data_IF_189792158535
#
_entry.id   IF_189792158535
#
_cell.length_a   1.000
_cell.length_b   1.000
_cell.length_c   1.000
_cell.angle_alpha   90.00
_cell.angle_beta   90.00
_cell.angle_gamma   90.00
#
_symmetry.space_group_name_H-M   'P 1'
#
loop_
_entity.id
_entity.type
_entity.pdbx_description
1 polymer ?
#
# COMPACT_ATOMS: atom_id res chain seq x y z
N UNK A 1 -18.66 41.97 -34.84
CA UNK A 1 -18.08 41.55 -36.50
C UNK A 1 -17.02 42.15 -36.61
N UNK A 2 -15.88 41.13 -36.43
CA UNK A 2 -14.69 41.45 -36.96
C UNK A 2 -14.91 41.52 -38.40
N UNK A 3 -14.19 43.64 -38.66
CA UNK A 3 -14.60 43.93 -40.22
C UNK A 3 -13.01 43.43 -41.15
N UNK A 4 -12.00 42.65 -40.04
CA UNK A 4 -10.96 42.61 -41.19
C UNK A 4 -10.38 40.84 -40.98
N UNK A 5 -10.76 40.67 -42.26
CA UNK A 5 -10.57 39.12 -42.89
C UNK A 5 -9.33 38.57 -42.06
N UNK A 6 -8.53 39.13 -42.04
CA UNK A 6 -7.32 38.20 -41.06
C UNK A 6 -7.75 38.21 -39.54
N UNK A 7 -8.39 38.90 -39.06
CA UNK A 7 -8.70 38.80 -37.74
C UNK A 7 -9.54 37.74 -37.53
N UNK A 8 -10.70 37.77 -38.62
CA UNK A 8 -11.58 36.38 -38.98
C UNK A 8 -10.80 34.90 -39.16
N UNK A 9 -9.48 34.94 -39.97
CA UNK A 9 -9.04 33.74 -40.42
C UNK A 9 -8.42 33.32 -39.07
N UNK A 10 -7.51 34.62 -37.90
CA UNK A 10 -6.93 34.02 -36.56
C UNK A 10 -7.88 33.55 -35.30
N UNK A 11 -8.79 34.16 -35.61
CA UNK A 11 -10.28 33.79 -34.80
C UNK A 11 -10.53 32.12 -35.42
N UNK A 12 -10.71 31.74 -36.18
CA UNK A 12 -11.55 30.27 -36.97
C UNK A 12 -10.24 29.47 -36.18
N UNK A 13 -9.11 30.09 -36.95
CA UNK A 13 -8.07 28.92 -36.48
C UNK A 13 -7.48 28.78 -34.95
N UNK A 14 -7.36 29.94 -34.08
CA UNK A 14 -7.44 29.77 -32.66
C UNK A 14 -8.73 28.98 -32.09
N UNK A 15 -9.64 29.03 -32.45
CA UNK A 15 -10.96 28.33 -31.73
C UNK A 15 -10.97 27.17 -32.61
N UNK A 16 -10.36 26.67 -33.45
CA UNK A 16 -10.10 25.40 -33.86
C UNK A 16 -8.99 24.75 -33.46
N UNK A 17 -7.79 25.19 -33.49
CA UNK A 17 -6.97 24.71 -32.51
C UNK A 17 -6.94 24.63 -31.11
N UNK A 18 -8.09 25.49 -30.31
CA UNK A 18 -8.45 25.49 -29.01
C UNK A 18 -9.14 23.83 -29.13
N UNK A 19 -10.15 23.57 -30.15
CA UNK A 19 -11.01 22.81 -30.01
C UNK A 19 -10.36 21.35 -30.25
N UNK A 20 -9.37 21.55 -31.19
CA UNK A 20 -8.08 20.31 -31.73
C UNK A 20 -7.58 20.01 -29.97
N UNK A 21 -6.98 20.79 -29.44
CA UNK A 21 -6.14 20.70 -28.01
C UNK A 21 -7.25 20.01 -27.02
N UNK A 22 -8.20 20.73 -26.86
CA UNK A 22 -9.68 20.24 -26.06
C UNK A 22 -9.64 19.10 -26.55
N UNK A 23 -10.55 18.82 -27.60
CA UNK A 23 -10.59 17.08 -28.09
C UNK A 23 -9.44 16.01 -28.22
N UNK A 24 -8.22 16.41 -28.08
CA UNK A 24 -7.04 15.75 -28.40
C UNK A 24 -6.66 15.54 -26.80
N UNK A 25 -7.06 16.35 -25.67
CA UNK A 25 -6.73 16.08 -24.42
C UNK A 25 -7.60 15.16 -23.99
N UNK A 26 -9.03 15.21 -24.46
CA UNK A 26 -10.11 14.37 -23.68
C UNK A 26 -9.55 12.69 -24.50
N UNK A 27 -9.55 12.84 -25.83
CA UNK A 27 -9.21 11.61 -26.30
C UNK A 27 -7.69 10.81 -25.63
N UNK A 28 -6.87 11.65 -24.98
CA UNK A 28 -5.32 11.48 -24.54
C UNK A 28 -5.86 10.71 -23.48
N UNK A 29 -6.73 11.67 -22.53
CA UNK A 29 -6.94 10.92 -21.17
C UNK A 29 -8.36 9.78 -21.24
N UNK A 30 -8.97 9.81 -22.57
CA UNK A 30 -9.49 8.24 -22.42
C UNK A 30 -8.61 7.06 -22.74
N UNK A 31 -8.45 7.02 -23.95
CA UNK A 31 -7.11 6.07 -23.40
C UNK A 31 -6.33 5.98 -22.48
N UNK A 32 -5.66 7.00 -21.57
CA UNK A 32 -5.11 6.77 -20.36
C UNK A 32 -5.54 6.21 -19.58
N UNK A 33 -7.38 6.13 -19.05
CA UNK A 33 -7.98 5.35 -18.12
C UNK A 33 -8.14 4.16 -18.49
N UNK A 34 -8.22 3.98 -20.04
CA UNK A 34 -8.46 2.79 -20.63
C UNK A 34 -7.31 1.81 -20.34
N UNK A 35 -6.49 2.00 -20.76
CA UNK A 35 -5.07 1.12 -20.45
C UNK A 35 -4.56 1.21 -18.28
N UNK A 36 -5.13 2.45 -17.73
CA UNK A 36 -5.21 2.27 -16.15
C UNK A 36 -6.02 1.36 -16.07
N UNK A 37 -6.94 1.27 -16.46
CA UNK A 37 -8.33 -0.25 -16.43
C UNK A 37 -7.77 -1.56 -16.45
N UNK A 38 -6.87 -1.63 -17.95
CA UNK A 38 -6.00 -3.28 -18.04
C UNK A 38 -5.10 -3.18 -16.95
N UNK A 39 -4.49 -2.23 -16.39
CA UNK A 39 -3.02 -2.65 -15.71
C UNK A 39 -4.11 -2.74 -14.22
N UNK A 40 -4.85 -1.88 -13.70
CA UNK A 40 -5.28 -1.94 -12.56
C UNK A 40 -5.93 -4.01 -12.42
N UNK A 41 -6.71 -4.46 -13.50
CA UNK A 41 -7.34 -5.77 -13.37
C UNK A 41 -5.77 -6.58 -13.76
N UNK A 42 -4.90 -6.00 -14.35
CA UNK A 42 -3.71 -7.43 -14.16
C UNK A 42 -3.03 -7.31 -12.60
N UNK A 43 -2.85 -6.38 -11.94
CA UNK A 43 -3.26 -5.94 -10.57
C UNK A 43 -3.45 -6.63 -10.03
N UNK A 44 -4.99 -6.94 -9.64
CA UNK A 44 -5.82 -7.39 -9.19
C UNK A 44 -5.48 -9.25 -9.02
N UNK A 45 -5.31 -9.51 -9.99
CA UNK A 45 -4.75 -11.14 -10.44
C UNK A 45 -3.61 -11.35 -9.60
N UNK A 46 -2.47 -10.60 -10.11
CA UNK A 46 -1.71 -10.44 -9.41
C UNK A 46 -1.49 -10.45 -7.36
N UNK A 47 -2.38 -9.54 -6.99
CA UNK A 47 -2.88 -9.71 -5.91
C UNK A 47 -3.56 -11.25 -5.28
N UNK A 48 -4.16 -11.49 -5.70
CA UNK A 48 -4.99 -12.83 -5.83
C UNK A 48 -3.77 -14.26 -5.32
N UNK A 49 -3.07 -14.13 -6.66
CA UNK A 49 -1.42 -14.88 -6.70
C UNK A 49 -0.91 -14.75 -4.98
N UNK A 50 -0.23 -13.22 -5.14
CA UNK A 50 0.63 -12.96 -4.21
C UNK A 50 -0.25 -13.23 -2.68
N UNK A 51 -1.25 -12.75 -2.41
CA UNK A 51 -2.12 -13.28 -1.28
C UNK A 51 -2.13 -14.54 -1.08
N UNK A 52 -2.50 -15.72 -1.74
CA UNK A 52 -2.58 -16.62 -1.88
C UNK A 52 -1.14 -17.44 -1.27
N UNK A 53 -0.32 -17.16 -1.97
CA UNK A 53 1.18 -17.72 -1.62
C UNK A 53 1.27 -17.31 -0.21
N UNK A 54 1.38 -16.24 0.29
CA UNK A 54 1.70 -15.46 1.80
C UNK A 54 0.75 -16.30 2.87
N UNK A 55 -0.69 -16.75 2.39
CA UNK A 55 -1.23 -17.25 3.30
C UNK A 55 -0.80 -19.00 3.15
N UNK A 56 -0.42 -19.57 2.34
CA UNK A 56 0.24 -21.05 2.12
C UNK A 56 1.07 -20.89 3.09
N UNK A 57 1.99 -19.96 3.03
CA UNK A 57 3.57 -19.72 3.46
C UNK A 57 3.24 -19.44 5.22
N UNK A 58 2.18 -18.93 5.54
CA UNK A 58 2.19 -18.30 6.66
C UNK A 58 1.01 -19.71 8.24
N UNK A 59 -0.10 -20.09 6.84
CA UNK A 59 -0.45 -20.79 7.70
C UNK A 59 -0.31 -22.34 8.98
N UNK A 60 0.84 -22.36 8.01
CA UNK A 60 1.77 -23.92 8.75
C UNK A 60 2.75 -23.22 9.99
N UNK A 61 3.01 -21.75 9.86
CA UNK A 61 3.47 -21.61 11.31
C UNK A 61 2.32 -20.96 12.12
N UNK A 62 1.29 -20.66 11.50
CA UNK A 62 0.14 -20.10 13.10
C UNK A 62 -0.78 -20.51 12.72
N UNK A 63 -1.35 -21.98 12.37
CA UNK A 63 -2.56 -22.48 12.06
C UNK A 63 -3.55 -22.21 13.35
N UNK A 64 -3.34 -22.20 14.37
CA UNK A 64 -4.26 -22.37 15.55
C UNK A 64 -4.83 -20.69 15.69
N UNK A 65 -3.83 -19.39 15.13
CA UNK A 65 -4.20 -18.21 15.01
C UNK A 65 -4.04 -17.59 14.65
N UNK A 66 -4.42 -18.07 12.88
CA UNK A 66 -3.63 -17.39 11.74
C UNK A 66 -5.83 -17.25 11.34
N UNK A 67 -5.66 -15.90 10.93
CA UNK A 67 -7.28 -15.80 10.20
C UNK A 67 -6.83 -15.14 8.79
N UNK A 68 -5.83 -15.28 8.43
CA UNK A 68 -5.51 -14.89 6.68
C UNK A 68 -4.82 -13.54 6.95
N UNK A 69 -3.78 -13.45 6.25
CA UNK A 69 -2.65 -12.51 5.70
C UNK A 69 -4.02 -11.64 4.68
N UNK A 70 -3.50 -10.14 4.64
CA UNK A 70 -3.71 -9.37 3.70
C UNK A 70 -3.12 -8.23 2.86
N UNK A 71 -2.91 -8.17 1.75
CA UNK A 71 -2.15 -7.61 1.10
C UNK A 71 -2.55 -5.53 1.74
N UNK A 72 -1.34 -5.23 1.61
CA UNK A 72 -1.80 -3.70 2.02
C UNK A 72 -0.54 -2.74 1.09
N UNK A 73 -0.10 -1.30 1.56
CA UNK A 73 0.03 -0.87 1.15
C UNK A 73 0.82 -0.38 -0.68
N UNK A 74 1.58 0.21 -1.54
CA UNK A 74 1.63 0.27 -3.11
C UNK A 74 0.38 -0.93 -3.62
N UNK A 75 0.94 -1.96 -3.55
CA UNK A 75 0.16 -3.02 -4.02
C UNK A 75 -1.31 -3.57 -3.80
N UNK A 76 -1.54 -3.37 -2.50
CA UNK A 76 -3.18 -3.57 -2.56
C UNK A 76 -4.15 -2.11 -2.98
N UNK A 77 -3.53 -0.93 -3.12
CA UNK A 77 -4.27 0.37 -3.23
C UNK A 77 -4.44 0.68 -4.61
N UNK A 78 -3.63 -0.36 -6.11
CA UNK A 78 -3.83 0.11 -7.18
C UNK A 78 -2.93 1.09 -7.50
N UNK A 79 -1.42 0.81 -6.54
CA UNK A 79 -0.82 1.87 -6.99
C UNK A 79 0.75 1.59 -6.88
N UNK A 80 0.85 -0.18 -7.31
CA UNK A 80 1.81 -0.73 -7.60
C UNK A 80 2.88 -0.46 -8.25
N UNK A 81 2.29 0.52 -9.57
CA UNK A 81 2.38 0.98 -10.93
C UNK A 81 3.65 2.24 -10.11
N UNK A 82 3.34 3.05 -9.17
CA UNK A 82 4.20 4.21 -8.59
C UNK A 82 5.30 3.73 -8.30
N UNK A 83 5.28 2.26 -7.56
CA UNK A 83 7.17 1.69 -7.19
C UNK A 83 7.56 1.70 -8.87
N UNK A 84 7.04 1.28 -9.90
CA UNK A 84 7.89 1.37 -10.99
C UNK A 84 8.63 2.14 -11.65
N UNK A 85 8.24 3.54 -10.72
CA UNK A 85 8.61 4.87 -11.13
C UNK A 85 9.89 5.52 -10.37
N UNK A 86 10.08 4.41 -9.43
CA UNK A 86 11.25 5.07 -8.40
C UNK A 86 12.29 4.88 -9.24
N UNK A 87 13.26 5.26 -8.90
CA UNK A 87 14.45 5.47 -10.08
C UNK A 87 15.38 3.81 -9.60
N UNK A 88 15.62 3.26 -10.44
CA UNK A 88 16.50 1.65 -10.38
C UNK A 88 17.90 2.10 -9.73
N UNK A 89 17.73 1.37 -8.44
CA UNK A 89 18.99 1.64 -7.72
C UNK A 89 20.14 0.64 -8.23
N UNK A 90 21.53 1.72 -8.51
CA UNK A 90 22.29 1.20 -9.83
C UNK A 90 23.11 0.14 -7.94
N UNK A 91 23.06 -1.19 -8.08
CA UNK A 91 23.92 -1.43 -7.30
C UNK A 91 25.08 -2.38 -7.59
N UNK A 92 26.24 -2.02 -7.21
CA UNK A 92 27.57 -2.55 -7.71
C UNK A 92 27.94 -3.16 -9.18
N UNK A 93 27.70 -2.44 -9.61
CA UNK A 93 27.89 -1.59 -11.29
C UNK A 93 27.11 -2.95 -11.90
N UNK A 94 25.89 -3.74 -11.27
CA UNK A 94 24.75 -4.80 -11.97
C UNK A 94 23.95 -3.75 -12.09
N UNK A 95 22.87 -4.24 -13.09
CA UNK A 95 21.57 -3.13 -13.59
C UNK A 95 20.52 -4.09 -12.66
N UNK A 96 20.36 -3.70 -11.47
CA UNK A 96 18.53 -3.98 -10.86
C UNK A 96 18.05 -3.17 -11.57
N UNK A 97 17.39 -4.29 -11.92
CA UNK A 97 16.16 -4.27 -13.38
C UNK A 97 15.34 -3.67 -12.58
N UNK A 98 14.48 -4.06 -11.78
CA UNK A 98 13.61 -4.17 -10.26
C UNK A 98 13.32 -4.22 -9.05
N UNK A 99 12.64 -3.56 -7.74
CA UNK A 99 12.45 -3.74 -6.89
C UNK A 99 11.40 -3.57 -6.57
N UNK A 100 10.27 -4.89 -5.99
CA UNK A 100 9.01 -4.95 -5.57
C UNK A 100 8.68 -4.95 -4.02
N UNK A 101 8.27 -4.38 -3.73
CA UNK A 101 7.98 -4.01 -1.99
C UNK A 101 6.59 -4.56 -1.81
N UNK A 102 6.61 -5.46 -1.43
CA UNK A 102 4.64 -5.59 -0.31
C UNK A 102 4.68 -5.87 0.72
N UNK A 103 3.84 -5.14 0.70
CA UNK A 103 3.49 -4.80 2.84
C UNK A 103 2.36 -5.81 2.53
N UNK A 104 2.64 -6.78 3.64
CA UNK A 104 1.53 -7.89 3.82
C UNK A 104 1.00 -7.16 5.65
N UNK A 105 -0.20 -7.41 6.02
CA UNK A 105 -0.29 -7.16 7.39
C UNK A 105 -0.88 -8.44 7.34
N UNK A 106 -0.27 -9.47 8.70
CA UNK A 106 -0.69 -10.72 9.15
C UNK A 106 -2.25 -10.22 10.13
N UNK A 107 -3.03 -10.92 9.43
CA UNK A 107 -4.36 -11.28 10.74
C UNK A 107 -4.57 -12.63 11.72
N UNK A 108 -4.29 -11.76 12.78
CA UNK A 108 -4.01 -13.30 14.18
C UNK A 108 -5.46 -12.83 14.67
N UNK A 109 -6.03 -14.09 15.01
CA UNK A 109 -7.09 -14.31 15.78
C UNK A 109 -7.34 -14.32 17.00
N UNK A 110 -7.49 -12.84 17.57
CA UNK A 110 -7.14 -12.62 19.15
C UNK A 110 -8.66 -12.80 19.88
N UNK A 111 -9.49 -13.78 20.04
CA UNK A 111 -10.69 -13.76 20.77
C UNK A 111 -10.85 -13.37 22.15
N UNK A 112 -11.07 -11.57 22.52
CA UNK A 112 -10.98 -11.55 23.40
C UNK A 112 -12.24 -11.57 24.14
N UNK A 113 -12.09 -11.82 25.35
CA UNK A 113 -13.18 -11.75 26.49
C UNK A 113 -13.37 -10.04 26.80
N UNK A 114 -14.70 -10.07 26.16
CA UNK A 114 -14.87 -8.50 26.25
C UNK A 114 -13.69 -7.48 25.78
N UNK A 115 -13.96 -7.15 24.27
CA UNK A 115 -12.84 -6.02 23.59
C UNK A 115 -12.51 -4.77 23.99
N UNK A 116 -13.54 -4.33 24.45
CA UNK A 116 -13.65 -2.80 25.13
C UNK A 116 -13.00 -2.72 26.20
N UNK A 117 -13.06 -4.12 27.18
CA UNK A 117 -11.97 -4.16 28.37
C UNK A 117 -10.65 -4.54 28.05
N UNK A 118 -10.03 -4.55 27.11
CA UNK A 118 -8.99 -5.47 27.30
C UNK A 118 -7.73 -4.40 25.80
N UNK A 119 -8.71 -3.22 25.78
CA UNK A 119 -7.81 -2.16 25.03
C UNK A 119 -8.06 -0.73 26.02
N UNK A 120 -6.45 -0.54 26.07
CA UNK A 120 -6.81 0.84 27.09
C UNK A 120 -5.81 1.91 26.18
N UNK A 121 -6.71 3.04 25.43
CA UNK A 121 -6.54 4.23 25.02
C UNK A 121 -4.99 4.58 26.17
N UNK A 122 -3.92 5.42 25.17
CA UNK A 122 -3.18 6.16 26.23
C UNK A 122 -3.28 7.14 26.28
N UNK A 123 -3.66 8.05 27.46
CA UNK A 123 -3.46 9.66 27.93
C UNK A 123 -2.92 10.21 27.20
N UNK A 124 -3.23 11.66 26.42
CA UNK A 124 -2.19 12.49 25.79
C UNK A 124 -1.79 11.48 24.40
N UNK A 125 -2.05 10.32 24.12
CA UNK A 125 -1.53 10.14 22.53
C UNK A 125 -2.82 9.30 21.57
N UNK A 126 -3.31 9.75 21.51
CA UNK A 126 -4.39 9.41 20.21
C UNK A 126 -4.20 8.84 19.06
N UNK A 127 -4.59 7.62 18.95
CA UNK A 127 -4.02 6.64 18.11
C UNK A 127 -3.43 5.75 18.53
N UNK A 128 -3.02 5.73 19.91
CA UNK A 128 -2.26 4.62 20.58
C UNK A 128 -2.75 3.87 21.83
N UNK A 129 -2.57 2.74 22.00
CA UNK A 129 -3.36 1.78 22.94
C UNK A 129 -2.41 0.62 23.87
N UNK A 130 -2.50 0.68 25.09
CA UNK A 130 -2.22 -0.66 25.50
C UNK A 130 -3.29 -1.79 25.72
N UNK A 131 -2.44 -2.83 25.32
CA UNK A 131 -3.05 -4.62 25.19
C UNK A 131 -3.11 -5.04 26.75
N UNK A 132 -4.28 -5.35 27.27
CA UNK A 132 -3.99 -6.28 28.51
C UNK A 132 -4.01 -7.63 28.50
N UNK A 133 -2.85 -8.40 29.15
CA UNK A 133 -2.26 -9.59 29.04
C UNK A 133 -3.56 -10.86 29.76
N UNK A 134 -4.74 -10.30 30.62
CA UNK A 134 -5.57 -10.74 30.97
C UNK A 134 -6.98 -11.03 30.33
N UNK A 135 -6.83 -10.54 28.75
CA UNK A 135 -7.74 -10.67 28.22
C UNK A 135 -7.74 -11.63 27.08
N UNK A 136 -6.68 -12.74 27.30
CA UNK A 136 -5.73 -13.67 26.08
C UNK A 136 -5.87 -14.26 26.72
N UNK A 137 -6.71 -15.21 25.69
CA UNK A 137 -7.75 -16.69 26.03
C UNK A 137 -6.42 -18.03 26.76
N UNK A 138 -6.68 -18.15 27.90
CA UNK A 138 -5.32 -19.37 28.62
C UNK A 138 -5.07 -20.50 27.74
N UNK A 139 -5.93 -20.57 26.77
CA UNK A 139 -5.52 -21.49 25.89
C UNK A 139 -5.08 -21.29 24.29
N UNK A 140 -4.11 -22.10 23.52
CA UNK A 140 -3.88 -21.91 22.18
C UNK A 140 -2.48 -21.57 22.34
N UNK A 141 -1.74 -21.37 20.91
CA UNK A 141 -0.48 -20.71 20.84
C UNK A 141 0.34 -19.42 21.24
N UNK A 142 -1.02 -18.62 21.90
CA UNK A 142 -0.77 -17.65 22.16
C UNK A 142 -0.03 -17.08 23.45
N UNK A 143 0.05 -18.29 24.33
CA UNK A 143 1.35 -18.15 25.56
C UNK A 143 2.71 -18.43 25.08
N UNK A 144 2.93 -18.73 24.16
CA UNK A 144 4.11 -18.52 23.30
C UNK A 144 4.65 -17.10 23.03
N UNK A 145 3.80 -16.72 22.81
CA UNK A 145 4.09 -15.03 22.10
C UNK A 145 3.98 -14.07 23.58
N UNK A 146 3.13 -14.42 24.20
CA UNK A 146 3.25 -13.33 25.41
C UNK A 146 3.78 -13.53 26.65
N UNK A 147 4.25 -12.43 27.52
CA UNK A 147 4.87 -13.07 29.43
C UNK A 147 3.41 -12.60 30.10
N UNK A 148 2.81 -13.77 30.40
CA UNK A 148 1.87 -14.08 31.25
C UNK A 148 2.08 -12.64 32.90
N UNK A 149 3.32 -12.57 32.84
CA UNK A 149 3.95 -11.86 34.27
C UNK A 149 3.36 -10.23 34.19
N UNK A 150 3.48 -10.04 32.80
CA UNK A 150 2.97 -8.28 32.63
C UNK A 150 1.93 -8.52 32.45
N UNK A 151 1.00 -6.87 32.78
CA UNK A 151 -0.31 -6.66 32.69
C UNK A 151 -0.42 -6.17 31.66
N UNK A 152 0.63 -5.76 30.92
CA UNK A 152 0.36 -5.80 29.29
C UNK A 152 1.00 -6.43 28.56
N UNK A 153 0.49 -6.73 27.16
CA UNK A 153 1.72 -7.57 26.08
C UNK A 153 2.44 -6.15 25.60
N UNK A 154 3.86 -6.83 25.38
CA UNK A 154 4.89 -5.65 24.96
C UNK A 154 4.90 -6.05 23.00
N UNK A 155 4.62 -5.16 22.57
CA UNK A 155 4.46 -5.28 20.74
C UNK A 155 6.11 -5.71 20.55
N UNK A 156 7.36 -4.91 20.88
CA UNK A 156 8.64 -5.33 20.67
C UNK A 156 8.76 -7.00 20.70
N UNK A 157 8.50 -7.60 21.68
CA UNK A 157 8.88 -8.78 22.81
C UNK A 157 7.65 -9.90 21.66
N UNK A 158 6.47 -9.57 21.21
CA UNK A 158 5.59 -10.25 20.56
C UNK A 158 6.22 -10.48 19.18
N UNK A 159 6.96 -9.06 18.26
CA UNK A 159 7.54 -9.27 17.47
C UNK A 159 8.69 -10.48 17.18
N UNK A 160 9.77 -9.94 17.99
CA UNK A 160 11.34 -10.71 18.41
C UNK A 160 10.44 -12.61 18.00
N UNK A 161 9.33 -12.98 19.06
CA UNK A 161 9.02 -14.78 19.08
C UNK A 161 8.44 -14.94 17.81
N UNK A 162 8.03 -13.78 17.22
CA UNK A 162 7.31 -14.11 15.64
C UNK A 162 8.03 -14.19 14.65
N UNK A 163 9.39 -13.17 14.49
CA UNK A 163 10.16 -13.28 14.03
C UNK A 163 10.98 -15.00 14.22
N UNK A 164 11.17 -15.14 15.56
CA UNK A 164 11.60 -16.82 15.88
C UNK A 164 11.03 -17.62 15.51
N UNK A 165 9.97 -17.58 15.47
CA UNK A 165 9.00 -18.64 14.62
C UNK A 165 8.93 -18.71 12.91
N UNK A 166 8.85 -17.59 12.66
CA UNK A 166 8.95 -17.40 11.11
C UNK A 166 10.24 -18.11 10.86
N UNK A 167 11.11 -17.75 11.61
CA UNK A 167 12.48 -18.33 11.04
C UNK A 167 12.86 -19.84 11.58
N UNK A 168 12.79 -20.12 12.58
CA UNK A 168 12.63 -21.63 13.20
C UNK A 168 11.52 -22.68 12.50
N UNK A 169 10.52 -21.68 11.54
CA UNK A 169 10.28 -23.02 10.54
C UNK A 169 11.48 -23.10 9.07
N UNK A 170 12.49 -22.70 9.17
CA UNK A 170 13.46 -22.79 7.84
C UNK A 170 13.74 -23.78 7.93
N UNK A 171 13.27 -24.99 6.68
CA UNK A 171 14.37 -24.94 6.35
C UNK A 171 14.04 -25.96 4.55
N UNK A 172 13.07 -26.71 4.73
CA UNK A 172 12.39 -27.23 3.58
C UNK A 172 11.04 -26.64 2.82
N UNK A 173 10.22 -25.98 3.56
CA UNK A 173 8.63 -25.92 2.55
C UNK A 173 8.79 -24.26 2.31
N UNK A 174 9.55 -23.63 3.25
CA UNK A 174 9.13 -21.74 2.62
C UNK A 174 10.30 -21.38 1.60
N UNK A 175 11.17 -22.12 1.73
CA UNK A 175 12.24 -22.04 0.06
C UNK A 175 12.04 -22.68 -0.83
N UNK A 176 11.87 -24.08 -0.71
CA UNK A 176 11.18 -24.74 -1.28
C UNK A 176 10.19 -24.39 -2.29
N UNK A 177 8.83 -22.96 -1.51
CA UNK A 177 7.94 -23.17 -2.31
C UNK A 177 7.83 -22.14 -3.28
N UNK A 178 8.84 -21.02 -2.72
CA UNK A 178 9.27 -19.99 -3.51
C UNK A 178 10.18 -20.13 -4.57
N UNK A 179 11.22 -21.13 -4.08
CA UNK A 179 11.94 -21.48 -5.23
C UNK A 179 11.24 -22.52 -6.57
N UNK A 180 10.43 -22.82 -6.05
CA UNK A 180 9.44 -23.93 -7.04
C UNK A 180 8.80 -23.19 -8.03
N UNK A 181 8.14 -22.46 -7.14
CA UNK A 181 7.35 -21.50 -7.86
C UNK A 181 7.99 -20.85 -8.99
N UNK A 182 9.04 -19.91 -8.42
CA UNK A 182 9.44 -19.22 -9.38
C UNK A 182 10.78 -20.06 -10.70
N UNK A 183 11.25 -21.42 -10.25
CA UNK A 183 12.12 -22.21 -10.56
C UNK A 183 11.43 -22.89 -11.63
N UNK A 184 9.97 -23.22 -11.32
CA UNK A 184 8.62 -23.78 -12.45
C UNK A 184 8.68 -23.20 -13.71
N UNK A 185 8.48 -21.64 -13.58
CA UNK A 185 7.90 -20.76 -14.25
C UNK A 185 9.12 -20.13 -15.33
N UNK A 186 9.85 -20.32 -14.66
CA UNK A 186 11.40 -20.01 -15.60
C UNK A 186 12.03 -21.04 -16.64
N UNK A 187 11.64 -22.27 -15.89
CA UNK A 187 12.36 -23.18 -16.74
C UNK A 187 11.09 -24.00 -17.99
N UNK A 188 9.79 -23.06 -17.59
CA UNK A 188 8.79 -23.36 -18.88
C UNK A 188 8.99 -21.97 -20.22
N UNK A 189 9.21 -21.17 -19.33
CA UNK A 189 9.99 -20.21 -21.27
C UNK A 189 10.76 -20.68 -21.69
N UNK A 190 11.62 -21.35 -21.76
CA UNK A 190 13.01 -22.21 -21.86
C UNK A 190 14.21 -21.15 -21.21
N UNK A 191 14.01 -20.26 -20.61
CA UNK A 191 14.95 -19.64 -19.94
C UNK A 191 15.91 -20.56 -19.29
N UNK A 192 16.74 -20.76 -19.69
CA UNK A 192 17.41 -22.19 -18.86
C UNK A 192 18.84 -21.01 -17.77
N UNK A 193 18.06 -21.09 -16.63
CA UNK A 193 19.09 -20.65 -15.39
C UNK A 193 19.84 -21.56 -15.02
N UNK A 194 21.29 -21.01 -15.59
CA UNK A 194 22.61 -21.98 -14.73
C UNK A 194 22.27 -22.12 -13.54
N UNK A 195 21.87 -20.89 -12.75
CA UNK A 195 21.62 -20.92 -11.05
C UNK A 195 20.49 -19.92 -10.59
N UNK A 196 19.20 -20.28 -9.98
CA UNK A 196 18.38 -19.32 -9.51
C UNK A 196 19.34 -19.39 -8.06
N UNK A 197 19.82 -18.36 -7.57
CA UNK A 197 20.04 -18.10 -5.94
C UNK A 197 19.08 -16.72 -5.26
N UNK A 198 18.48 -17.41 -4.53
CA UNK A 198 17.32 -17.05 -3.49
C UNK A 198 18.24 -16.64 -2.12
N UNK A 199 18.66 -15.35 -2.05
CA UNK A 199 19.15 -15.51 -0.67
C UNK A 199 17.79 -14.65 0.09
N UNK A 200 17.47 -15.59 1.21
CA UNK A 200 16.72 -14.84 2.03
C UNK A 200 17.39 -14.48 3.29
N UNK A 201 16.85 -13.27 3.30
CA UNK A 201 17.71 -12.41 4.55
C UNK A 201 16.74 -11.96 5.49
N UNK A 202 16.71 -11.79 6.66
CA UNK A 202 15.23 -11.71 7.34
C UNK A 202 15.92 -10.56 8.24
N UNK A 203 15.36 -9.17 7.90
CA UNK A 203 16.09 -8.05 8.60
C UNK A 203 14.57 -7.43 9.54
N UNK A 204 15.00 -7.37 10.57
CA UNK A 204 13.73 -6.87 11.67
C UNK A 204 13.59 -5.22 11.56
N UNK A 205 13.16 -4.74 11.18
CA UNK A 205 12.07 -3.56 11.35
C UNK A 205 11.74 -2.90 12.58
N UNK A 206 11.70 -1.45 12.18
CA UNK A 206 10.62 -0.82 13.26
C UNK A 206 9.37 -1.29 13.73
N UNK A 207 9.06 -1.97 12.41
CA UNK A 207 7.37 -2.48 12.86
C UNK A 207 6.60 -3.59 11.91
N UNK A 208 7.93 -3.83 11.16
CA UNK A 208 7.69 -5.15 10.65
C UNK A 208 9.15 -6.61 10.41
N UNK A 209 8.37 -7.70 10.42
CA UNK A 209 9.53 -8.75 9.72
C UNK A 209 9.96 -8.78 8.56
N UNK A 210 10.59 -8.54 8.01
CA UNK A 210 11.01 -8.13 6.56
C UNK A 210 11.84 -8.90 5.93
N UNK A 211 11.36 -10.31 4.55
CA UNK A 211 11.91 -10.96 4.08
C UNK A 211 12.34 -10.59 2.77
N UNK A 212 13.67 -10.39 2.41
CA UNK A 212 13.99 -9.71 1.07
C UNK A 212 14.08 -11.43 0.52
N UNK A 213 13.88 -11.84 -1.04
CA UNK A 213 14.22 -12.51 -1.89
C UNK A 213 14.87 -11.81 -3.16
N UNK A 214 15.94 -12.42 -3.42
CA UNK A 214 16.80 -11.70 -5.00
C UNK A 214 16.36 -12.84 -5.40
N UNK A 215 16.45 -11.84 -6.56
CA UNK A 215 16.69 -13.09 -7.80
C UNK A 215 17.71 -12.91 -8.61
N UNK A 216 18.83 -13.75 -9.13
CA UNK A 216 20.01 -13.62 -9.90
C UNK A 216 19.76 -14.57 -10.85
N UNK A 217 20.57 -14.29 -12.24
CA UNK A 217 20.98 -15.23 -13.20
C UNK A 217 22.60 -14.51 -13.75
N UNK A 218 23.52 -15.54 -13.74
CA UNK A 218 24.96 -15.35 -14.18
C UNK A 218 25.21 -13.99 -13.53
N UNK A 219 24.94 -14.10 -12.28
CA UNK A 219 25.87 -13.15 -10.84
C UNK A 219 24.79 -11.64 -11.13
N UNK A 220 23.74 -11.41 -12.37
CA UNK A 220 23.24 -10.08 -12.19
C UNK A 220 22.08 -10.13 -11.14
N UNK A 221 21.85 -9.15 -10.78
CA UNK A 221 20.50 -8.69 -9.86
C UNK A 221 19.06 -8.51 -11.16
N UNK A 222 18.18 -9.20 -10.99
CA UNK A 222 17.16 -9.67 -11.86
C UNK A 222 16.04 -8.92 -11.31
N UNK A 223 15.70 -9.41 -9.92
CA UNK A 223 14.40 -8.70 -8.71
C UNK A 223 15.15 -9.05 -7.55
N UNK A 224 14.60 -7.63 -6.69
CA UNK A 224 14.32 -7.74 -5.32
C UNK A 224 13.14 -7.77 -5.09
N UNK A 225 12.61 -8.63 -4.55
CA UNK A 225 11.25 -8.72 -3.79
C UNK A 225 11.30 -8.66 -2.44
N UNK A 226 10.66 -7.73 -1.75
CA UNK A 226 10.52 -7.57 0.01
C UNK A 226 9.28 -7.48 0.38
N UNK A 227 9.25 -8.57 1.02
CA UNK A 227 7.85 -9.07 2.08
C UNK A 227 8.53 -8.42 3.30
N UNK A 228 7.19 -7.39 4.00
CA UNK A 228 7.23 -6.53 4.88
C UNK A 228 5.73 -7.28 5.57
N UNK A 229 6.12 -8.26 6.90
CA UNK A 229 4.94 -8.79 7.72
C UNK A 229 4.59 -7.60 9.07
N UNK A 230 3.66 -7.04 9.10
CA UNK A 230 3.12 -6.10 9.71
C UNK A 230 2.45 -7.40 10.49
N UNK A 231 2.11 -7.26 12.13
CA UNK A 231 1.54 -8.31 13.03
C UNK A 231 0.10 -7.42 13.55
N UNK A 232 -0.96 -7.61 13.28
CA UNK A 232 -2.13 -7.04 13.91
C UNK A 232 -2.82 -8.02 14.69
N UNK A 233 -3.65 -7.37 15.11
CA UNK A 233 -4.94 -8.33 15.85
C UNK A 233 -6.33 -7.31 15.65
N UNK A 234 -7.33 -8.45 15.27
CA UNK A 234 -8.77 -7.88 14.94
C UNK A 234 -9.56 -7.81 15.66
N UNK A 235 -9.98 -6.84 16.18
CA UNK A 235 -10.57 -6.12 17.61
C UNK A 235 -11.89 -5.24 17.42
N UNK A 236 -13.11 -6.25 17.87
CA UNK A 236 -14.37 -6.08 17.60
C UNK A 236 -14.87 -4.92 17.94
N UNK A 237 -14.26 -3.91 18.72
CA UNK A 237 -14.20 -2.20 19.26
C UNK A 237 -14.46 -1.48 18.22
N UNK A 238 -15.22 0.17 18.46
CA UNK A 238 -15.35 1.10 17.94
C UNK A 238 -14.26 1.96 18.64
N UNK A 239 -13.16 2.69 18.99
CA UNK A 239 -12.61 3.36 19.33
C UNK A 239 -12.78 5.02 19.15
N UNK A 240 -12.79 5.48 20.44
CA UNK A 240 -13.38 7.23 20.85
C UNK A 240 -13.76 7.68 19.72
N UNK A 241 -11.09 7.85 19.04
CA UNK A 241 -10.98 8.87 17.86
C UNK A 241 -10.96 8.46 16.44
N UNK A 242 -12.09 7.32 16.58
CA UNK A 242 -12.89 7.00 15.61
C UNK A 242 -14.15 7.74 15.12
N UNK A 243 -14.54 7.89 16.25
CA UNK A 243 -16.36 8.77 16.07
C UNK A 243 -16.31 9.84 15.25
N UNK A 244 -15.30 10.89 15.22
CA UNK A 244 -15.47 11.84 14.54
C UNK A 244 -15.35 11.35 12.57
N UNK A 245 -14.82 10.71 12.43
CA UNK A 245 -14.87 10.13 11.03
C UNK A 245 -16.00 9.41 11.04
N UNK A 246 -16.85 8.58 11.91
CA UNK A 246 -17.87 8.03 11.41
C UNK A 246 -19.60 9.17 12.00
N UNK A 247 -18.94 10.11 12.29
CA UNK A 247 -19.93 11.54 12.27
C UNK A 247 -19.77 12.18 10.42
N UNK A 248 -18.90 11.88 9.70
CA UNK A 248 -18.93 12.10 8.37
C UNK A 248 -19.68 11.45 7.55
N UNK A 249 -20.57 12.26 6.78
CA UNK A 249 -21.75 11.53 6.10
C UNK A 249 -21.58 10.83 4.53
N UNK A 250 -20.56 11.59 4.10
CA UNK A 250 -20.08 10.75 2.82
C UNK A 250 -19.55 9.91 1.93
N UNK A 251 -19.29 9.02 2.91
CA UNK A 251 -18.51 7.70 3.25
C UNK A 251 -19.90 6.90 3.91
N UNK A 252 -20.81 5.63 3.10
CA UNK A 252 -21.43 5.27 3.77
C UNK A 252 -20.73 3.80 4.13
N UNK A 253 -19.72 3.87 5.01
CA UNK A 253 -19.24 2.77 5.40
C UNK A 253 -19.69 1.98 6.11
N UNK A 254 -20.17 0.72 5.57
CA UNK A 254 -21.04 -0.56 5.99
C UNK A 254 -20.76 -0.60 7.36
N UNK A 255 -22.14 -0.89 8.10
CA UNK A 255 -21.69 -1.60 9.47
C UNK A 255 -20.37 -1.99 9.85
N UNK A 256 -20.74 -3.05 9.26
CA UNK A 256 -19.58 -4.34 9.23
C UNK A 256 -18.08 -3.81 9.30
N UNK A 257 -17.54 -2.88 8.11
CA UNK A 257 -16.30 -2.68 8.49
C UNK A 257 -16.05 -1.43 9.71
N UNK A 258 -17.47 -0.79 9.94
CA UNK A 258 -17.00 0.21 11.24
C UNK A 258 -17.07 -0.96 12.62
N UNK A 259 -17.67 -2.35 12.77
CA UNK A 259 -17.77 -2.74 13.72
C UNK A 259 -16.45 -3.26 14.41
N UNK A 260 -15.08 -3.28 13.60
CA UNK A 260 -14.01 -3.61 14.18
C UNK A 260 -12.50 -2.47 13.67
N UNK A 261 -11.92 -2.59 14.42
CA UNK A 261 -10.27 -1.80 14.34
C UNK A 261 -8.97 -3.20 14.63
N UNK A 262 -8.42 -2.73 13.62
CA UNK A 262 -6.98 -3.27 13.85
C UNK A 262 -5.78 -2.77 14.71
N UNK A 263 -5.43 -3.43 15.33
CA UNK A 263 -4.32 -3.11 16.40
C UNK A 263 -2.97 -3.50 16.46
N UNK A 264 -1.74 -2.75 15.42
CA UNK A 264 -0.53 -2.87 15.24
C UNK A 264 0.35 -3.48 15.80
N UNK A 265 1.07 -3.77 15.82
CA UNK A 265 2.49 -3.83 16.71
C UNK A 265 3.70 -2.57 16.26
N UNK A 266 3.19 -2.15 16.09
CA UNK A 266 3.32 -0.51 16.00
C UNK A 266 3.53 0.20 16.85
N UNK A 267 4.89 0.62 17.35
CA UNK A 267 5.31 1.53 18.82
C UNK A 267 5.21 3.28 18.21
N UNK A 268 4.75 4.06 19.29
CA UNK A 268 5.47 5.59 18.47
C UNK A 268 6.78 5.32 18.34
N UNK A 269 7.27 6.35 17.69
CA UNK A 269 9.06 6.29 17.36
C UNK A 269 9.48 6.75 18.40
N UNK A 270 9.37 7.09 19.41
CA UNK A 270 9.89 7.67 20.39
C UNK A 270 10.26 6.42 21.40
N UNK A 271 8.60 5.28 21.54
CA UNK A 271 9.40 4.15 22.42
C UNK A 271 10.15 2.91 20.92
N UNK A 272 10.39 3.68 19.97
CA UNK A 272 10.89 1.81 18.73
C UNK A 272 11.99 1.14 19.81
N UNK A 273 13.12 1.87 20.46
CA UNK A 273 13.93 1.37 20.82
C UNK A 273 13.67 0.70 22.38
N UNK A 274 12.69 1.26 22.94
CA UNK A 274 11.83 0.50 24.03
C UNK A 274 11.68 -0.81 23.79
N UNK A 275 12.23 -2.14 24.06
CA UNK A 275 11.50 -3.23 24.24
C UNK A 275 10.64 -3.70 25.39
N UNK A 276 10.70 -2.42 26.83
CA UNK A 276 9.68 -2.78 27.27
C UNK A 276 8.20 -1.63 27.31
N UNK A 277 8.27 -1.17 26.10
CA UNK A 277 7.06 -0.31 25.70
C UNK A 277 5.70 -1.35 25.54
N UNK A 278 4.87 -0.64 25.91
CA UNK A 278 3.70 -1.77 25.89
C UNK A 278 1.99 -0.56 24.88
N UNK A 279 2.98 -0.02 24.06
CA UNK A 279 2.33 1.04 22.93
C UNK A 279 1.98 0.30 21.42
N UNK A 280 0.59 -0.23 21.47
CA UNK A 280 0.56 -0.39 20.32
C UNK A 280 -0.59 0.67 19.30
N UNK A 281 -0.48 0.73 17.95
CA UNK A 281 -1.27 1.73 17.76
C UNK A 281 -2.45 0.71 16.80
N UNK A 282 -3.61 1.58 16.62
CA UNK A 282 -5.00 1.79 16.12
C UNK A 282 -4.11 1.74 14.32
N UNK A 283 -5.02 1.02 13.49
CA UNK A 283 -4.52 0.76 11.94
C UNK A 283 -6.34 0.73 11.60
N UNK A 284 -6.24 1.76 10.58
CA UNK A 284 -7.80 2.37 10.17
C UNK A 284 -7.61 1.68 8.65
N UNK A 285 -6.21 0.56 8.15
CA UNK A 285 -5.36 0.27 6.46
C UNK A 285 -6.92 -0.29 5.68
N UNK A 286 -8.14 -1.42 6.40
CA UNK A 286 -8.78 -1.58 6.40
C UNK A 286 -10.18 -0.77 5.95
N UNK A 287 -10.25 0.10 6.92
CA UNK A 287 -11.53 1.15 6.14
C UNK A 287 -10.58 2.28 4.90
N UNK A 288 -9.59 2.76 5.11
CA UNK A 288 -8.93 3.30 3.69
C UNK A 288 -8.94 2.33 2.47
N UNK A 289 -8.54 1.28 2.82
CA UNK A 289 -8.60 0.37 1.55
C UNK A 289 -10.50 0.09 0.80
N UNK A 290 -11.18 0.51 2.04
CA UNK A 290 -12.64 0.17 1.48
C UNK A 290 -13.00 1.61 0.62
N UNK A 291 -12.54 2.57 1.53
CA UNK A 291 -12.69 4.11 0.91
C UNK A 291 -11.91 3.98 -0.60
N UNK A 292 -11.01 3.67 -0.39
CA UNK A 292 -9.91 3.48 -1.90
C UNK A 292 -10.46 3.03 -3.17
N UNK A 293 -11.38 1.62 -2.60
CA UNK A 293 -12.00 1.06 -3.58
C UNK A 293 -13.26 1.35 -4.04
N UNK A 294 -13.97 2.11 -3.15
CA UNK A 294 -15.04 3.19 -3.48
C UNK A 294 -14.76 4.36 -4.67
N UNK A 295 -13.38 4.50 -4.62
CA UNK A 295 -13.17 5.80 -5.96
C UNK A 295 -13.63 4.90 -7.15
N UNK A 296 -13.72 6.14 -8.35
CA UNK A 296 -14.22 5.74 -9.54
C UNK A 296 -12.90 5.51 -10.33
N UNK A 297 -12.71 5.00 -11.39
CA UNK A 297 -11.52 5.10 -12.33
C UNK A 297 -10.90 6.52 -12.47
N UNK A 298 -11.18 7.15 -12.54
CA UNK A 298 -10.40 8.48 -12.66
C UNK A 298 -10.00 9.18 -11.28
N UNK A 299 -10.28 9.01 -10.47
CA UNK A 299 -10.35 9.55 -8.90
C UNK A 299 -9.23 8.19 -8.84
N UNK A 300 -9.24 7.06 -8.79
CA UNK A 300 -8.13 5.77 -8.81
C UNK A 300 -6.61 6.15 -9.85
N UNK A 301 -7.09 6.84 -10.48
CA UNK A 301 -6.09 7.34 -11.72
C UNK A 301 -5.05 8.53 -11.46
N UNK A 302 -5.97 9.60 -10.77
CA UNK A 302 -5.49 10.57 -10.04
C UNK A 302 -4.92 10.39 -8.83
N UNK A 303 -4.96 9.40 -7.57
CA UNK A 303 -4.60 9.37 -7.10
C UNK A 303 -3.04 8.67 -7.29
N UNK A 304 -2.73 7.41 -8.08
CA UNK A 304 -1.96 6.67 -8.34
C UNK A 304 -0.54 8.36 -9.07
N UNK A 305 -1.44 8.94 -10.30
CA UNK A 305 0.04 9.62 -10.82
C UNK A 305 0.33 11.10 -9.39
N UNK A 306 -0.34 10.97 -8.67
CA UNK A 306 -0.14 12.52 -7.85
C UNK A 306 1.12 11.58 -7.12
N UNK A 307 0.63 10.25 -6.30
CA UNK A 307 1.25 9.38 -5.73
C UNK A 307 2.85 8.74 -6.08
N UNK A 308 2.81 8.96 -7.66
CA UNK A 308 4.15 8.35 -8.31
C UNK A 308 5.17 9.86 -8.36
N UNK A 309 4.31 10.83 -8.86
CA UNK A 309 5.37 12.47 -8.71
C UNK A 309 5.70 12.48 -7.56
N UNK A 310 4.70 12.15 -6.59
CA UNK A 310 5.14 12.76 -4.95
C UNK A 310 6.28 11.93 -4.29
N UNK A 311 6.64 10.08 -4.85
CA UNK A 311 7.30 9.55 -4.72
C UNK A 311 8.89 9.40 -5.64
N UNK A 312 8.75 10.17 -6.94
CA UNK A 312 9.60 10.30 -7.73
C UNK A 312 10.46 11.60 -7.56
N UNK A 313 9.53 12.91 -7.23
CA UNK A 313 10.28 14.41 -6.74
C UNK A 313 10.49 14.48 -5.17
N UNK A 314 9.49 13.98 -4.36
CA UNK A 314 9.99 14.24 -2.83
C UNK A 314 10.40 12.93 -1.67
N UNK A 315 9.93 12.00 -2.60
CA UNK A 315 10.27 11.25 -1.39
C UNK A 315 11.73 10.93 -0.79
N UNK A 316 12.28 11.03 -1.49
CA UNK A 316 13.81 11.12 -1.57
C UNK A 316 14.77 12.04 -0.58
N UNK A 317 13.88 13.14 -0.56
CA UNK A 317 14.54 14.07 0.25
C UNK A 317 14.67 13.59 1.86
N UNK A 318 13.73 12.94 2.32
CA UNK A 318 13.61 12.00 3.39
C UNK A 318 12.46 11.10 3.38
N UNK A 319 13.02 9.75 3.52
CA UNK A 319 12.43 8.34 2.52
C UNK A 319 11.96 7.98 4.80
N UNK A 320 12.10 8.42 5.43
CA UNK A 320 11.88 8.41 6.95
C UNK A 320 10.39 9.16 7.56
N UNK A 321 10.57 10.80 6.79
CA UNK A 321 9.78 11.51 7.08
C UNK A 321 8.58 11.74 5.97
N UNK A 322 9.11 11.84 4.88
CA UNK A 322 8.22 12.25 3.41
C UNK A 322 8.04 11.04 3.11
N UNK A 323 6.37 10.52 3.66
CA UNK A 323 5.73 9.00 3.49
C UNK A 323 4.80 9.37 2.69
N UNK A 324 4.20 8.03 1.78
CA UNK A 324 3.07 7.97 0.92
C UNK A 324 1.70 8.39 1.77
N UNK A 325 1.96 8.38 3.01
CA UNK A 325 0.51 8.70 3.90
C UNK A 325 0.25 9.93 3.56
N UNK A 326 1.16 10.95 3.42
CA UNK A 326 0.96 11.90 3.73
C UNK A 326 0.38 12.53 1.81
N UNK A 327 0.66 11.65 1.14
CA UNK A 327 -0.27 11.78 -0.63
C UNK A 327 -2.00 10.92 -0.38
N UNK A 328 -1.57 10.00 0.66
CA UNK A 328 -3.26 9.26 0.72
C UNK A 328 -4.46 10.60 2.01
N UNK A 329 -3.51 10.73 2.89
CA UNK A 329 -4.27 11.92 3.68
C UNK A 329 -4.97 13.17 2.71
N UNK A 330 -3.65 13.72 2.03
CA UNK A 330 -4.36 14.71 1.05
C UNK A 330 -5.68 14.26 0.54
N UNK A 331 -5.18 13.83 -0.30
CA UNK A 331 -6.29 12.95 -1.31
C UNK A 331 -7.74 12.42 -1.12
N UNK A 332 -8.25 11.72 0.33
CA UNK A 332 -8.98 11.00 1.56
C UNK A 332 -9.46 12.45 1.99
N UNK A 333 -8.96 13.48 2.25
CA UNK A 333 -9.27 14.98 2.46
C UNK A 333 -10.33 15.93 1.65
N UNK A 334 -9.43 15.51 0.32
CA UNK A 334 -10.05 16.20 -0.76
C UNK A 334 -10.96 15.63 -1.51
N UNK A 335 -10.89 14.11 -1.56
CA UNK A 335 -12.31 13.80 -1.97
C UNK A 335 -13.60 13.00 -1.00
N UNK A 336 -13.15 13.82 -0.22
CA UNK A 336 -14.27 13.88 1.65
C UNK A 336 -14.60 15.15 1.21
N UNK A 337 -14.46 16.55 0.40
CA UNK A 337 -15.37 17.72 0.24
C UNK A 337 -16.53 17.29 -0.55
N UNK A 338 -17.68 17.91 0.21
CA UNK A 338 -19.24 17.79 -0.70
C UNK A 338 -18.97 18.49 -1.24
N UNK A 339 -18.21 20.08 -1.71
CA UNK A 339 -18.21 20.75 -2.53
C UNK A 339 -17.90 19.87 -4.01
N UNK A 340 -17.61 18.80 -4.36
CA UNK A 340 -16.79 17.84 -5.43
C UNK A 340 -17.96 16.38 -5.36
N UNK A 341 -19.18 16.70 -4.96
CA UNK A 341 -20.48 15.88 -4.66
C UNK A 341 -20.77 15.52 -6.31
N UNK A 342 -20.51 16.06 -7.44
CA UNK A 342 -20.11 16.33 -8.82
C UNK A 342 -19.23 15.75 -9.34
N UNK A 343 -17.64 15.67 -8.47
CA UNK A 343 -16.44 15.05 -8.99
C UNK A 343 -16.77 14.57 -10.00
N UNK A 344 -17.40 13.15 -10.15
CA UNK A 344 -17.28 11.74 -10.68
C UNK A 344 -17.53 12.51 -12.29
N UNK A 345 -18.66 13.50 -12.42
CA UNK A 345 -19.04 13.64 -13.89
C UNK A 345 -18.74 14.83 -13.82
N UNK A 346 -17.55 16.14 -13.09
CA UNK A 346 -16.58 16.66 -13.26
C UNK A 346 -15.09 16.31 -13.76
N UNK A 347 -14.51 14.80 -13.23
CA UNK A 347 -13.57 14.41 -13.82
C UNK A 347 -13.94 13.71 -15.37
N UNK A 348 -14.71 13.65 -16.00
CA UNK A 348 -14.71 13.58 -17.05
C UNK A 348 -13.38 13.98 -18.17
N UNK A 349 -12.51 13.11 -18.23
CA UNK A 349 -11.34 12.81 -19.36
C UNK A 349 -11.13 14.39 -19.77
N UNK A 350 -11.06 15.48 -19.24
CA UNK A 350 -10.43 16.53 -19.07
C UNK A 350 -9.72 17.41 -18.38
N UNK A 351 -9.97 16.89 -16.78
CA UNK A 351 -9.12 17.73 -15.84
C UNK A 351 -8.18 17.00 -15.08
N UNK A 352 -7.80 15.64 -14.93
CA UNK A 352 -6.96 15.45 -14.25
C UNK A 352 -5.90 15.53 -13.83
N UNK A 353 -5.23 16.67 -14.87
CA UNK A 353 -3.63 17.11 -14.49
C UNK A 353 -4.51 18.47 -13.51
N UNK A 354 -5.36 19.31 -14.05
CA UNK A 354 -6.28 20.36 -12.54
C UNK A 354 -6.31 19.88 -11.35
N UNK A 355 -6.78 18.84 -11.48
CA UNK A 355 -7.30 17.74 -10.10
C UNK A 355 -6.05 17.56 -9.47
N UNK A 356 -4.68 17.10 -10.67
CA UNK A 356 -3.06 16.73 -9.62
C UNK A 356 -3.13 18.13 -8.80
N UNK A 357 -2.95 19.35 -9.95
CA UNK A 357 -2.11 20.71 -9.37
C UNK A 357 -3.08 21.56 -8.21
N UNK A 358 -4.54 21.22 -7.62
CA UNK A 358 -4.91 21.13 -6.71
C UNK A 358 -4.39 20.44 -5.38
N UNK A 359 -4.02 18.73 -5.62
CA UNK A 359 -3.53 17.90 -4.57
C UNK A 359 -2.50 18.75 -3.96
N UNK A 360 -1.78 19.12 -5.54
CA UNK A 360 -0.59 19.60 -5.02
C UNK A 360 -0.60 20.76 -4.24
N UNK A 361 -1.31 21.65 -4.66
CA UNK A 361 -1.66 23.14 -4.11
C UNK A 361 -1.76 22.93 -2.60
N UNK A 362 -2.79 21.65 -2.25
CA UNK A 362 -3.26 21.39 -0.51
C UNK A 362 -2.29 20.99 0.26
N UNK A 363 -1.34 19.99 -0.52
CA UNK A 363 0.21 19.85 0.18
C UNK A 363 1.06 20.85 0.55
N UNK A 364 0.38 21.51 -1.03
CA UNK A 364 1.98 23.45 -0.27
C UNK A 364 1.19 23.93 0.54
N UNK A 365 0.00 24.14 0.76
CA UNK A 365 -0.79 25.07 1.86
C UNK A 365 -0.51 23.94 3.33
N UNK A 366 -0.51 22.65 3.42
CA UNK A 366 -0.63 21.87 4.20
C UNK A 366 1.28 22.42 5.20
N UNK A 367 2.21 22.23 4.38
CA UNK A 367 3.41 22.36 4.18
C UNK A 367 3.99 23.42 4.74
N UNK A 368 3.71 24.92 4.20
CA UNK A 368 3.17 26.44 4.77
C UNK A 368 2.91 26.38 6.04
N UNK A 369 1.86 25.76 6.87
CA UNK A 369 1.48 25.89 7.84
C UNK A 369 1.77 25.12 8.79
N UNK A 370 2.55 23.89 8.41
CA UNK A 370 3.24 22.94 9.15
C UNK A 370 2.70 21.84 9.91
N UNK A 371 0.77 21.90 9.49
CA UNK A 371 0.06 21.16 10.04
C UNK A 371 -0.63 20.11 8.82
N UNK A 372 -1.02 19.06 9.30
CA UNK A 372 -1.86 18.02 7.93
C UNK A 372 -2.83 17.23 9.06
N UNK A 373 -3.80 17.11 9.11
CA UNK A 373 -4.88 16.34 10.28
C UNK A 373 -4.68 15.24 9.80
N UNK A 374 -4.27 14.14 10.45
CA UNK A 374 -4.71 12.77 10.06
C UNK A 374 -6.26 12.93 9.26
N UNK A 375 -6.59 11.77 8.52
CA UNK A 375 -7.66 11.64 8.11
C UNK A 375 -8.88 11.20 9.35
N UNK A 376 -8.15 9.74 10.11
CA UNK A 376 -9.10 9.35 11.09
C UNK A 376 -9.14 9.82 12.36
N UNK A 377 -8.02 10.33 12.78
CA UNK A 377 -7.72 11.41 14.17
C UNK A 377 -6.87 12.51 14.09
N UNK A 378 -8.33 12.87 13.77
CA UNK A 378 -7.94 15.14 13.62
C UNK A 378 -7.01 15.96 14.06
N UNK A 379 -6.84 15.28 15.57
CA UNK A 379 -5.77 15.28 16.51
C UNK A 379 -4.37 15.33 16.19
N UNK A 380 -4.06 14.34 15.24
CA UNK A 380 -2.92 13.79 15.13
C UNK A 380 -2.10 14.74 13.84
N UNK A 381 -1.45 15.81 13.72
CA UNK A 381 -0.52 16.09 12.78
C UNK A 381 0.76 15.06 12.02
N UNK A 382 0.00 14.99 10.99
CA UNK A 382 1.12 13.71 10.00
C UNK A 382 2.81 14.64 9.93
N UNK A 383 2.21 16.14 9.58
CA UNK A 383 3.90 16.94 9.64
C UNK A 383 4.53 17.69 10.39
N UNK A 384 4.15 17.04 11.79
CA UNK A 384 4.76 16.93 12.92
C UNK A 384 6.33 17.39 13.08
N UNK A 385 6.32 15.90 12.31
CA UNK A 385 8.46 16.06 11.98
C UNK A 385 9.12 16.79 10.89
N UNK A 386 8.20 17.34 10.07
CA UNK A 386 9.09 18.30 9.34
C UNK A 386 9.34 19.79 9.82
N UNK A 387 10.66 19.77 9.99
CA UNK A 387 11.28 20.75 10.63
C UNK A 387 11.08 21.49 9.15
N UNK A 388 11.66 23.01 9.39
CA UNK A 388 11.41 24.19 8.62
C UNK A 388 12.06 23.85 7.63
N UNK A 389 13.46 23.50 7.60
CA UNK A 389 14.15 23.02 6.43
C UNK A 389 13.76 22.37 5.09
N UNK A 390 13.41 21.19 5.77
CA UNK A 390 12.53 20.05 4.93
C UNK A 390 11.36 20.77 4.25
N UNK A 391 10.35 22.03 5.26
CA UNK A 391 8.91 22.36 4.73
C UNK A 391 9.68 23.29 3.44
N UNK A 392 10.53 23.97 3.47
CA UNK A 392 10.87 24.76 2.71
C UNK A 392 11.80 23.87 1.39
N UNK A 393 11.94 23.07 1.45
CA UNK A 393 12.60 21.89 0.21
C UNK A 393 11.47 21.93 -0.37
N UNK A 394 10.68 21.09 0.55
CA UNK A 394 9.44 20.42 -0.24
C UNK A 394 8.41 21.35 -1.03
N UNK A 395 8.28 22.67 -0.27
CA UNK A 395 7.85 23.89 -1.12
C UNK A 395 8.25 23.92 -2.37
N UNK A 396 9.81 24.38 -2.50
CA UNK A 396 10.46 24.82 -3.53
C UNK A 396 10.13 23.71 -4.92
N UNK A 397 10.41 22.45 -4.17
CA UNK A 397 10.15 21.21 -5.24
C UNK A 397 8.31 21.06 -5.76
N UNK A 398 7.60 21.36 -4.75
CA UNK A 398 6.37 21.62 -5.30
C UNK A 398 5.87 22.52 -6.14
N UNK A 399 6.44 24.15 -6.08
CA UNK A 399 6.19 24.80 -7.29
C UNK A 399 7.10 23.93 -8.42
N UNK A 400 8.22 23.97 -8.49
CA UNK A 400 8.56 23.36 -10.03
C UNK A 400 8.02 22.28 -10.53
N UNK A 401 7.18 21.24 -9.70
CA UNK A 401 6.67 20.06 -9.89
C UNK A 401 5.40 20.62 -10.81
N UNK A 402 4.76 21.82 -10.21
CA UNK A 402 3.65 21.93 -10.88
C UNK A 402 3.52 23.21 -12.02
N UNK A 403 4.87 23.65 -12.08
CA UNK A 403 4.87 24.57 -13.62
C UNK A 403 5.76 23.74 -14.72
N UNK A 404 5.88 22.02 -14.28
CA UNK A 404 6.27 20.67 -15.04
C UNK A 404 5.43 19.68 -15.24
N UNK A 405 3.85 19.77 -14.40
CA UNK A 405 3.30 18.66 -14.41
C UNK A 405 2.71 17.27 -15.48
N UNK A 406 3.06 18.16 -16.54
CA UNK A 406 2.77 16.96 -17.76
C UNK A 406 4.21 16.67 -18.06
N UNK A 407 5.41 17.27 -18.07
CA UNK A 407 6.77 16.57 -18.37
C UNK A 407 6.92 15.86 -17.25
N UNK A 408 6.92 15.77 -16.04
CA UNK A 408 7.67 15.10 -15.18
C UNK A 408 6.82 13.49 -14.84
N UNK A 409 5.44 13.10 -15.88
CA UNK A 409 5.26 11.87 -16.11
C UNK A 409 4.43 11.62 -17.42
N UNK A 410 5.92 10.94 -18.14
CA UNK A 410 5.32 10.52 -19.64
C UNK A 410 4.79 9.60 -19.82
N UNK A 411 3.80 9.42 -20.62
CA UNK A 411 2.79 8.84 -21.11
C UNK A 411 3.75 7.05 -21.17
N UNK A 412 4.49 7.00 -21.79
CA UNK A 412 5.53 6.08 -22.11
C UNK A 412 5.80 5.26 -20.84
N UNK A 413 5.99 5.79 -19.54
CA UNK A 413 5.89 5.20 -18.12
C UNK A 413 4.48 4.73 -18.01
N UNK A 414 3.40 5.05 -18.17
CA UNK A 414 2.61 3.92 -18.25
C UNK A 414 2.39 2.62 -19.02
N UNK A 415 2.81 3.10 -20.51
CA UNK A 415 2.72 1.95 -21.12
C UNK A 415 3.99 0.64 -21.36
N UNK A 416 4.70 1.11 -20.57
CA UNK A 416 6.33 0.38 -20.02
C UNK A 416 5.36 -0.19 -18.60
N UNK A 417 4.85 0.63 -17.76
CA UNK A 417 4.38 -0.48 -16.72
C UNK A 417 3.39 -1.12 -17.02
N UNK A 418 2.59 -1.22 -17.84
CA UNK A 418 1.80 -2.05 -18.54
C UNK A 418 2.33 -3.11 -19.08
N UNK A 419 3.79 -3.24 -19.80
CA UNK A 419 4.58 -4.14 -20.11
C UNK A 419 5.34 -5.08 -19.26
N UNK A 420 5.41 -4.07 -18.24
CA UNK A 420 6.08 -4.86 -16.94
C UNK A 420 4.79 -5.76 -16.34
N UNK A 421 3.94 -5.26 -15.99
CA UNK A 421 2.96 -6.01 -15.66
C UNK A 421 2.34 -7.19 -16.30
N UNK A 422 2.34 -7.22 -17.43
CA UNK A 422 2.44 -8.04 -18.55
C UNK A 422 3.03 -9.44 -18.38
N UNK A 423 4.74 -8.83 -18.49
CA UNK A 423 5.95 -9.74 -18.26
C UNK A 423 5.34 -10.48 -16.49
N UNK A 424 5.05 -10.27 -15.58
CA UNK A 424 5.05 -10.36 -14.49
C UNK A 424 4.09 -11.06 -14.26
N UNK A 425 2.41 -11.14 -15.10
CA UNK A 425 1.50 -11.81 -14.58
C UNK A 425 1.78 -13.27 -16.11
N UNK A 426 2.66 -12.27 -16.85
CA UNK A 426 3.11 -13.91 -17.48
C UNK A 426 4.26 -14.64 -17.22
N UNK A 427 4.79 -14.09 -15.41
CA UNK A 427 5.60 -15.09 -14.78
C UNK A 427 4.76 -15.57 -13.89
N UNK A 428 3.37 -15.38 -13.46
CA UNK A 428 2.65 -15.86 -12.31
C UNK A 428 1.25 -16.61 -12.63
N UNK A 429 0.90 -16.19 -14.13
CA UNK A 429 -0.49 -16.81 -14.70
C UNK A 429 -0.05 -17.73 -16.19
N UNK A 430 -0.17 -18.74 -15.94
CA UNK A 430 -0.39 -19.92 -16.56
C UNK A 430 -1.48 -20.53 -16.11
N UNK A 431 -2.79 -20.55 -16.82
CA UNK A 431 -4.01 -21.26 -16.33
C UNK A 431 -3.64 -22.37 -15.40
N UNK A 432 -2.45 -23.21 -15.40
CA UNK A 432 -2.05 -24.36 -15.14
C UNK A 432 -1.60 -24.80 -14.21
N UNK A 433 -0.58 -23.23 -13.81
CA UNK A 433 0.27 -23.02 -12.67
C UNK A 433 -1.25 -22.60 -11.13
N UNK A 434 -2.22 -21.65 -12.03
CA UNK A 434 -3.41 -20.93 -11.05
C UNK A 434 -4.05 -22.47 -10.56
N UNK A 435 -4.22 -23.60 -11.43
CA UNK A 435 -4.95 -25.05 -10.88
C UNK A 435 -4.26 -25.64 -10.37
N UNK A 436 -2.84 -25.69 -10.06
CA UNK A 436 -2.07 -26.38 -9.46
C UNK A 436 -1.86 -25.79 -8.26
N UNK A 437 -1.40 -24.68 -8.00
CA UNK A 437 -1.97 -23.65 -6.75
C UNK A 437 -2.92 -23.83 -6.03
N UNK A 438 -4.30 -23.91 -6.41
CA UNK A 438 -5.32 -24.03 -6.55
C UNK A 438 -5.80 -25.52 -5.41
N UNK A 439 -5.53 -26.47 -6.70
CA UNK A 439 -5.47 -27.94 -6.06
C UNK A 439 -4.65 -28.07 -4.99
N UNK A 440 -3.42 -27.15 -5.31
CA UNK A 440 -2.54 -27.71 -3.86
C UNK A 440 -3.25 -27.31 -2.45
N UNK A 441 -3.58 -25.60 -2.83
CA UNK A 441 -4.79 -24.71 -1.77
C UNK A 441 -5.22 -25.63 -0.87
N UNK A 442 -6.41 -26.50 -1.94
CA UNK A 442 -7.47 -27.40 -1.59
C UNK A 442 -7.32 -28.49 -0.96
N UNK A 443 -5.72 -29.02 -1.22
CA UNK A 443 -5.23 -30.28 -0.54
C UNK A 443 -4.10 -30.13 0.70
N UNK A 444 -4.58 -28.96 1.30
CA UNK A 444 -3.97 -28.58 2.58
C UNK A 444 -4.74 -29.10 3.82
N UNK A 445 -4.23 -29.83 4.84
CA UNK A 445 -5.23 -30.03 5.82
C UNK A 445 -4.82 -29.69 7.15
N UNK A 446 -6.05 -28.66 7.67
CA UNK A 446 -7.54 -28.44 6.63
C UNK A 446 -7.11 -27.90 5.63
N UNK A 447 -8.57 -28.46 4.94
CA UNK A 447 -8.62 -27.36 3.66
C UNK A 447 -8.80 -25.97 3.71
N UNK A 448 -8.65 -24.85 3.81
CA UNK A 448 -8.60 -23.54 3.70
C UNK A 448 -10.17 -22.84 2.62
N UNK A 449 -11.08 -23.52 3.33
CA UNK A 449 -12.90 -23.49 2.89
C UNK A 449 -12.92 -22.62 2.82
N UNK A 450 -12.63 -21.43 3.45
CA UNK A 450 -12.99 -19.95 3.09
C UNK A 450 -12.00 -19.36 2.41
N UNK A 451 -11.26 -20.22 1.44
CA UNK A 451 -10.44 -19.57 0.16
C UNK A 451 -11.76 -19.94 -1.27
N UNK A 452 -12.73 -19.63 -1.47
CA UNK A 452 -13.25 -19.86 -2.83
C UNK A 452 -12.14 -18.72 -4.11
N UNK A 453 -11.28 -19.12 -4.48
CA UNK A 453 -10.37 -18.17 -5.10
C UNK A 453 -11.44 -17.01 -5.86
N UNK A 454 -12.81 -17.02 -6.22
CA UNK A 454 -13.69 -16.31 -6.99
C UNK A 454 -14.90 -16.73 -5.69
N UNK A 455 -15.45 -15.47 -5.52
CA UNK A 455 -16.46 -15.01 -5.26
C UNK A 455 -16.54 -13.45 -5.62
#
# INVERSE_FOLDING_TARGET
MYKNPIQRILFVFTFHFCIELLTTNSRVNKCLIEEFRQVQQREEILKKVIQSFINMATYESFSDIYEGASLTGSLNQGTFIASFFKENLKYKGSVITRQIDIDCLMNLRLDLKKPRQCLREIKGKPGYVQFLTRCIPDKGTWYVFIEKATKYIRPVMFKSKVKDRLNGAESNTKEKGVQVFFLYHFLKRGIIFKSINVKVSGKTSKSTVKHIFEIQKDEKLYLTTELDYAFMFKVFYRPRVMLNFLARTQYNVSREISEYIYVLSKTSREQKHNINTTEWTYSFSHIENFILNSFSDAKKLVYVIFKSIFSKSLKFLDEEIVTSYIVKTIVLWRFEDSNLIYFDDWLNDTRIWETIDILFTDLQEALKEGFLKEYFIPEINVLKRFDKSLRDNCQKRIKNIRTNLKTILLISEISEARNILEELLLLFYDGQTYQTLEAFVHNLDPPIHHYSLFH
#
